data_IF_630241395134
#
_entry.id   IF_630241395134
#
_cell.length_a   1.000
_cell.length_b   1.000
_cell.length_c   1.000
_cell.angle_alpha   90.00
_cell.angle_beta   90.00
_cell.angle_gamma   90.00
#
_symmetry.space_group_name_H-M   'P 1'
#
loop_
_entity.id
_entity.type
_entity.pdbx_description
1 polymer ?
#
# COMPACT_ATOMS: atom_id res chain seq x y z
N UNK A 1 4.67 -2.96 -23.80
CA UNK A 1 3.73 -2.99 -22.66
C UNK A 1 2.15 -2.69 -22.55
N UNK A 2 1.59 -3.93 -22.06
CA UNK A 2 0.32 -3.47 -22.25
C UNK A 2 0.12 -2.80 -21.13
N UNK A 3 -1.03 -1.91 -21.77
CA UNK A 3 -1.32 -0.99 -20.36
C UNK A 3 -0.28 -0.01 -19.88
N UNK A 4 0.15 1.10 -19.64
CA UNK A 4 0.79 1.89 -18.60
C UNK A 4 -0.49 2.35 -17.89
N UNK A 5 0.18 1.71 -16.41
CA UNK A 5 -0.77 2.73 -15.46
C UNK A 5 -0.90 3.74 -15.24
N UNK A 6 -1.99 4.70 -15.53
CA UNK A 6 -1.76 6.32 -15.57
C UNK A 6 -1.50 6.85 -14.18
N UNK A 7 -0.47 6.85 -14.13
CA UNK A 7 -0.15 7.73 -12.51
C UNK A 7 -0.88 9.20 -12.57
N UNK A 8 -1.49 8.82 -11.15
CA UNK A 8 -2.74 9.62 -10.32
C UNK A 8 -1.58 11.20 -10.65
N UNK A 9 -2.21 12.59 -10.82
CA UNK A 9 -1.53 14.00 -10.84
C UNK A 9 -2.21 14.68 -9.37
N UNK A 10 -2.20 14.31 -8.31
CA UNK A 10 -2.86 15.17 -7.42
C UNK A 10 -2.84 16.12 -7.15
N UNK A 11 -3.66 17.53 -7.20
CA UNK A 11 -3.27 19.23 -7.22
C UNK A 11 -3.22 19.33 -5.57
N UNK A 12 -4.27 18.85 -4.66
CA UNK A 12 -4.23 19.13 -3.29
C UNK A 12 -4.50 17.57 -2.23
N UNK A 13 -4.34 18.39 -1.17
CA UNK A 13 -4.14 17.11 -0.15
C UNK A 13 -5.78 16.28 -0.06
N UNK A 14 -6.89 16.66 -0.87
CA UNK A 14 -8.27 16.19 -0.50
C UNK A 14 -8.05 15.05 -2.13
N UNK A 15 -7.62 15.67 -2.96
CA UNK A 15 -6.98 14.71 -3.96
C UNK A 15 -6.60 13.30 -3.95
N UNK A 16 -5.51 13.72 -2.83
CA UNK A 16 -4.78 12.61 -2.49
C UNK A 16 -5.11 11.38 -1.10
N UNK A 17 -6.46 12.44 -0.65
CA UNK A 17 -7.37 10.95 -0.12
C UNK A 17 -8.38 10.82 -0.40
N UNK A 18 -8.82 11.38 -1.41
CA UNK A 18 -10.07 10.59 -2.28
C UNK A 18 -9.53 9.63 -2.85
N UNK A 19 -7.75 9.71 -3.85
CA UNK A 19 -7.45 8.69 -4.24
C UNK A 19 -6.99 7.41 -3.65
N UNK A 20 -6.72 7.22 -2.23
CA UNK A 20 -6.11 6.80 -0.97
C UNK A 20 -7.30 5.97 -0.81
N UNK A 21 -8.43 6.51 -0.58
CA UNK A 21 -9.61 5.81 0.02
C UNK A 21 -10.38 5.01 -0.89
N UNK A 22 -10.49 5.39 -2.01
CA UNK A 22 -10.68 4.68 -3.50
C UNK A 22 -9.79 3.61 -3.41
N UNK A 23 -8.57 3.43 -3.81
CA UNK A 23 -7.60 2.20 -3.44
C UNK A 23 -7.84 1.32 -2.14
N UNK A 24 -8.20 2.28 -1.25
CA UNK A 24 -8.70 0.98 -0.28
C UNK A 24 -10.10 0.48 -0.33
N UNK A 25 -10.96 1.07 -1.30
CA UNK A 25 -11.85 0.28 -1.46
C UNK A 25 -11.90 -0.87 -2.43
N UNK A 26 -11.30 -0.58 -3.86
CA UNK A 26 -11.03 -1.48 -4.66
C UNK A 26 -10.29 -2.51 -4.52
N UNK A 27 -9.26 -2.24 -3.60
CA UNK A 27 -8.38 -2.99 -2.95
C UNK A 27 -8.79 -4.27 -2.11
N UNK A 28 -9.74 -3.56 -0.93
CA UNK A 28 -9.92 -4.71 -0.21
C UNK A 28 -11.07 -5.50 -0.92
N UNK A 29 -11.90 -4.72 -1.99
CA UNK A 29 -12.98 -5.28 -2.70
C UNK A 29 -12.62 -7.06 -3.41
N UNK A 30 -11.35 -6.47 -4.57
CA UNK A 30 -10.82 -7.33 -5.05
C UNK A 30 -9.76 -8.46 -3.70
N UNK A 31 -9.59 -8.49 -3.03
CA UNK A 31 -8.92 -9.23 -2.01
C UNK A 31 -10.38 -10.21 -1.32
N UNK A 32 -11.61 -9.36 -1.17
CA UNK A 32 -12.48 -10.77 -0.81
C UNK A 32 -13.24 -11.14 -1.62
N UNK A 33 -12.96 -10.61 -2.82
CA UNK A 33 -13.32 -11.50 -4.10
C UNK A 33 -12.42 -12.70 -4.39
N UNK A 34 -11.01 -12.58 -3.77
CA UNK A 34 -9.84 -13.48 -4.52
C UNK A 34 -10.20 -14.65 -3.77
N UNK A 35 -9.83 -16.14 -5.09
CA UNK A 35 -9.82 -17.41 -4.13
C UNK A 35 -8.67 -17.51 -3.96
N UNK A 36 -8.59 -19.03 -2.60
CA UNK A 36 -7.27 -19.38 -2.41
C UNK A 36 -5.96 -19.89 -3.92
N UNK A 37 -7.07 -20.25 -5.26
CA UNK A 37 -6.29 -20.41 -6.22
C UNK A 37 -5.64 -18.86 -6.85
N UNK A 38 -6.29 -18.10 -6.51
CA UNK A 38 -5.71 -16.74 -7.18
C UNK A 38 -4.63 -16.22 -6.43
N UNK A 39 -4.63 -16.35 -5.23
CA UNK A 39 -3.31 -16.10 -3.82
C UNK A 39 -2.37 -17.29 -4.44
N UNK A 40 -2.13 -18.20 -4.57
CA UNK A 40 -1.59 -19.20 -4.89
C UNK A 40 -1.04 -19.45 -6.25
N UNK A 41 -1.34 -18.65 -7.63
CA UNK A 41 -0.83 -18.76 -8.16
C UNK A 41 0.60 -17.56 -8.65
N UNK A 42 1.12 -17.87 -9.42
CA UNK A 42 2.58 -17.43 -9.70
C UNK A 42 2.29 -16.24 -10.22
N UNK A 43 2.71 -14.39 -9.56
CA UNK A 43 3.20 -13.62 -10.14
C UNK A 43 4.42 -13.15 -10.30
N UNK A 44 4.76 -12.56 -11.69
CA UNK A 44 6.14 -11.72 -12.13
C UNK A 44 6.32 -10.76 -11.94
N UNK A 45 7.10 -10.00 -11.21
CA UNK A 45 7.84 -8.53 -11.86
C UNK A 45 8.79 -8.58 -12.87
N UNK A 46 8.35 -8.48 -13.97
CA UNK A 46 9.33 -7.98 -15.50
C UNK A 46 9.72 -6.87 -15.52
N UNK A 47 10.48 -6.34 -16.35
CA UNK A 47 10.75 -5.38 -17.10
C UNK A 47 10.49 -5.63 -18.77
N UNK A 48 9.46 -5.60 -19.48
CA UNK A 48 9.10 -6.14 -20.73
C UNK A 48 9.25 -7.60 -20.79
N UNK A 49 10.15 -8.11 -21.49
CA UNK A 49 10.23 -9.99 -21.48
C UNK A 49 11.32 -10.24 -20.46
N UNK A 50 12.01 -9.49 -20.03
CA UNK A 50 12.75 -9.67 -18.73
C UNK A 50 12.12 -9.66 -17.55
N UNK A 51 12.45 -11.32 -16.78
CA UNK A 51 11.29 -11.49 -15.50
C UNK A 51 12.65 -11.25 -14.04
N UNK A 52 12.77 -10.60 -13.41
CA UNK A 52 12.80 -10.12 -12.10
C UNK A 52 13.08 -11.13 -11.01
N UNK A 53 11.71 -11.54 -10.69
CA UNK A 53 11.35 -12.63 -9.85
C UNK A 53 9.99 -12.94 -10.43
N UNK A 54 9.88 -14.49 -9.80
CA UNK A 54 8.35 -14.98 -9.26
C UNK A 54 8.01 -15.47 -8.10
N UNK A 55 6.88 -15.36 -7.55
CA UNK A 55 6.51 -15.72 -6.25
C UNK A 55 5.15 -15.78 -5.91
N UNK A 56 4.27 -16.87 -5.75
CA UNK A 56 2.82 -16.70 -5.13
C UNK A 56 2.07 -14.96 -4.74
N UNK A 57 1.10 -14.83 -5.53
CA UNK A 57 0.60 -13.48 -5.52
C UNK A 57 0.66 -13.30 -3.58
N UNK A 58 -0.23 -13.77 -2.76
CA UNK A 58 0.46 -14.10 -1.54
C UNK A 58 1.42 -13.33 -0.94
N UNK A 59 2.46 -13.92 -1.27
CA UNK A 59 3.65 -13.81 -0.81
C UNK A 59 4.24 -12.31 -1.36
N UNK A 60 3.63 -12.32 -2.47
CA UNK A 60 4.05 -10.54 -3.13
C UNK A 60 3.21 -9.74 -2.19
N UNK A 61 2.20 -9.53 -1.95
CA UNK A 61 1.06 -8.89 -1.40
C UNK A 61 1.41 -8.72 0.20
N UNK A 62 1.80 -9.83 0.79
CA UNK A 62 2.08 -9.79 1.98
C UNK A 62 4.10 -9.13 1.90
N UNK A 63 4.91 -9.18 1.53
CA UNK A 63 6.42 -9.47 1.62
C UNK A 63 6.35 -7.86 1.12
N UNK A 64 5.79 -7.12 -0.25
CA UNK A 64 6.14 -6.15 -0.69
C UNK A 64 5.24 -5.31 -0.61
N UNK A 65 3.60 -5.34 -1.16
CA UNK A 65 2.96 -4.21 -1.61
C UNK A 65 2.42 -4.07 0.62
N UNK A 66 1.90 -4.82 1.59
CA UNK A 66 1.77 -4.26 3.10
C UNK A 66 3.33 -3.81 3.41
N UNK A 67 4.09 -4.83 3.39
CA UNK A 67 5.32 -4.24 4.15
C UNK A 67 5.43 -2.38 3.84
N UNK A 68 5.76 -2.73 2.20
CA UNK A 68 6.18 -1.13 1.91
C UNK A 68 4.59 0.07 1.93
N UNK A 69 3.76 -0.33 2.22
CA UNK A 69 2.70 0.57 3.06
C UNK A 69 3.03 0.68 4.67
N UNK A 70 3.52 -0.21 5.17
CA UNK A 70 3.44 0.34 6.53
C UNK A 70 4.84 0.75 6.98
N UNK A 71 6.05 0.42 6.19
CA UNK A 71 7.37 1.61 5.73
C UNK A 71 6.58 2.61 5.55
N UNK A 72 5.88 2.97 4.56
CA UNK A 72 6.27 4.54 3.97
C UNK A 72 4.81 5.41 5.23
N UNK A 73 4.09 4.25 5.76
CA UNK A 73 3.10 5.12 6.85
C UNK A 73 4.04 5.09 8.22
N UNK A 74 5.43 4.76 8.45
CA UNK A 74 6.14 4.97 9.05
C UNK A 74 6.95 6.64 9.18
N UNK A 75 7.51 6.99 7.70
CA UNK A 75 7.94 7.59 7.03
C UNK A 75 7.00 9.13 7.43
N UNK A 76 5.93 8.75 7.15
CA UNK A 76 4.73 10.20 6.93
C UNK A 76 4.63 10.39 8.38
N UNK A 77 4.61 8.99 9.34
CA UNK A 77 4.84 9.32 10.94
C UNK A 77 5.78 10.18 11.42
N UNK A 78 6.73 9.80 10.76
CA UNK A 78 8.19 10.86 11.52
C UNK A 78 8.42 12.62 11.05
N UNK A 79 7.10 13.00 9.68
CA UNK A 79 7.18 13.85 9.34
C UNK A 79 6.34 14.54 9.94
N UNK A 80 4.79 13.91 10.58
CA UNK A 80 4.02 14.65 11.57
C UNK A 80 4.56 14.82 12.71
N UNK A 81 5.24 14.12 13.54
CA UNK A 81 5.96 14.17 14.62
C UNK A 81 6.72 15.69 14.43
N UNK A 82 7.52 15.63 13.13
CA UNK A 82 8.55 16.93 13.06
C UNK A 82 8.29 18.36 12.92
N UNK A 83 7.04 18.23 12.45
CA UNK A 83 5.87 18.91 12.54
C UNK A 83 4.98 19.63 14.13
N UNK A 84 5.32 18.84 15.02
CA UNK A 84 4.64 18.84 16.15
C UNK A 84 3.27 18.24 16.05
N UNK A 85 2.82 17.36 15.15
CA UNK A 85 1.27 17.13 14.56
C UNK A 85 1.39 16.10 15.19
N UNK A 86 0.01 15.14 16.38
CA UNK A 86 -0.14 14.40 16.91
C UNK A 86 -0.58 13.43 15.89
N UNK A 87 0.35 11.84 16.06
CA UNK A 87 0.22 10.42 15.27
C UNK A 87 -0.62 9.66 15.94
N UNK A 88 -1.15 9.38 15.20
CA UNK A 88 -2.65 8.14 15.92
C UNK A 88 -1.56 6.93 16.27
N UNK A 89 -1.76 6.16 17.22
CA UNK A 89 -1.43 4.66 17.91
C UNK A 89 -1.52 3.93 16.89
N UNK A 90 -0.77 2.78 17.17
CA UNK A 90 -0.45 1.86 15.89
C UNK A 90 -0.74 0.14 16.57
N UNK A 91 -0.03 0.11 18.02
CA UNK A 91 -0.26 -1.12 18.50
C UNK A 91 -0.39 -0.67 20.38
N UNK A 92 -0.93 0.75 20.50
CA UNK A 92 -1.06 1.20 21.41
C UNK A 92 -0.62 2.76 21.58
N UNK A 93 -0.94 3.60 22.30
CA UNK A 93 -1.16 5.19 22.02
C UNK A 93 0.83 5.33 21.65
N UNK A 94 0.82 6.58 21.09
CA UNK A 94 1.67 6.98 20.43
C UNK A 94 2.31 8.53 21.12
N UNK A 95 3.15 8.92 20.98
CA UNK A 95 4.00 9.67 22.09
C UNK A 95 2.86 11.32 21.96
N UNK A 96 2.34 11.10 22.94
CA UNK A 96 1.64 12.16 23.18
C UNK A 96 -0.28 11.95 23.29
N UNK A 97 -0.38 10.85 23.00
CA UNK A 97 -1.42 10.44 23.51
C UNK A 97 -1.71 9.60 24.44
N UNK A 98 -2.66 9.68 25.53
CA UNK A 98 -3.27 9.01 26.92
C UNK A 98 -4.03 8.12 26.05
N UNK A 99 -3.92 7.11 26.94
CA UNK A 99 -4.68 5.57 26.55
C UNK A 99 -6.16 5.84 27.03
#
# INVERSE_FOLDING_TARGET
>A
MAGGFDQPDPKTMADIVEIFDSAVEEGRAALEAATAEDLTAEWALRTGDEVHFKMPKAVVLRSFVLNHAVHHRAQISVYLRLLDIAVPGMYGPSAGETM
#
